data_IF_961329728216
#
_entry.id   IF_961329728216
#
_cell.length_a   1.000
_cell.length_b   1.000
_cell.length_c   1.000
_cell.angle_alpha   90.00
_cell.angle_beta   90.00
_cell.angle_gamma   90.00
#
_symmetry.space_group_name_H-M   'P 1'
#
loop_
_entity.id
_entity.type
_entity.pdbx_description
1 polymer ?
#
# COMPACT_ATOMS: atom_id res chain seq x y z
N UNK A 1 51.46 25.75 4.31
CA UNK A 1 49.99 25.40 4.22
C UNK A 1 49.26 24.48 3.60
N UNK A 2 48.65 23.76 4.46
CA UNK A 2 47.94 22.12 4.09
C UNK A 2 47.20 21.87 2.95
N UNK A 3 47.25 21.67 2.33
CA UNK A 3 46.18 20.62 1.01
C UNK A 3 46.16 19.55 0.70
N UNK A 4 46.64 18.67 1.60
CA UNK A 4 46.29 17.40 1.59
C UNK A 4 45.39 16.50 2.37
N UNK A 5 44.71 17.27 3.24
CA UNK A 5 43.99 16.44 4.13
C UNK A 5 42.24 16.63 4.02
N UNK A 6 41.77 16.32 3.06
CA UNK A 6 39.91 16.10 3.34
C UNK A 6 39.77 15.19 1.78
N UNK A 7 40.16 14.09 1.82
CA UNK A 7 40.08 13.45 0.47
C UNK A 7 39.44 11.98 1.46
N UNK A 8 39.70 11.93 2.35
CA UNK A 8 39.49 10.90 3.43
C UNK A 8 38.21 10.81 4.33
N UNK A 9 37.07 11.08 3.69
CA UNK A 9 35.79 11.19 4.11
C UNK A 9 34.78 10.93 3.41
N UNK A 10 35.04 10.25 2.34
CA UNK A 10 33.17 10.36 1.43
C UNK A 10 33.37 8.76 1.20
N UNK A 11 33.76 8.09 1.91
CA UNK A 11 33.52 6.58 2.51
C UNK A 11 32.48 6.39 3.58
N UNK A 12 31.61 7.78 3.88
CA UNK A 12 30.44 7.47 4.62
C UNK A 12 29.33 6.73 3.78
N UNK A 13 29.11 5.63 3.82
CA UNK A 13 27.59 5.52 3.52
C UNK A 13 27.14 4.62 2.57
N UNK A 14 28.60 3.61 1.96
CA UNK A 14 27.94 2.19 1.38
C UNK A 14 27.84 0.97 2.07
N UNK A 15 27.65 1.15 2.93
CA UNK A 15 27.43 0.27 3.90
C UNK A 15 25.48 0.32 3.14
N UNK A 16 25.28 -0.05 1.60
CA UNK A 16 23.55 -0.84 1.53
C UNK A 16 24.01 -2.05 2.18
N UNK A 17 22.87 -1.88 3.50
CA UNK A 17 22.44 -3.40 3.65
C UNK A 17 21.86 -3.70 2.42
N UNK A 18 22.00 -5.02 1.82
CA UNK A 18 21.08 -5.76 1.06
C UNK A 18 19.60 -5.44 1.38
N UNK A 19 19.06 -4.20 0.35
CA UNK A 19 17.73 -4.28 0.75
C UNK A 19 16.89 -5.79 0.50
N UNK A 20 16.31 -6.43 1.28
CA UNK A 20 15.63 -7.29 1.26
C UNK A 20 14.61 -7.35 -0.18
N UNK A 21 15.15 -8.43 -1.19
CA UNK A 21 14.28 -8.59 -2.29
C UNK A 21 12.70 -8.12 -2.35
N UNK A 22 11.77 -8.71 -1.56
CA UNK A 22 10.95 -8.48 -0.83
C UNK A 22 10.16 -6.59 -0.80
N UNK A 23 10.82 -6.40 -0.24
CA UNK A 23 10.89 -4.60 -0.05
C UNK A 23 11.03 -4.39 -1.43
N UNK A 24 11.92 -4.72 -1.97
CA UNK A 24 12.18 -3.40 -3.55
C UNK A 24 11.00 -3.76 -4.31
N UNK A 25 10.65 -5.55 -4.46
CA UNK A 25 9.57 -5.93 -5.05
C UNK A 25 8.13 -4.68 -4.19
N UNK A 26 8.07 -4.47 -3.19
CA UNK A 26 6.94 -3.65 -2.47
C UNK A 26 6.74 -2.11 -3.06
N UNK A 27 7.91 -1.77 -3.14
CA UNK A 27 8.53 -0.28 -3.75
C UNK A 27 8.14 -0.09 -4.85
N UNK A 28 8.50 -0.81 -5.34
CA UNK A 28 8.30 -0.63 -7.15
C UNK A 28 6.96 -1.24 -7.49
N UNK A 29 6.12 -1.64 -6.45
CA UNK A 29 4.80 -1.75 -7.07
C UNK A 29 3.89 -1.08 -6.03
N UNK A 30 4.22 0.00 -5.22
CA UNK A 30 3.79 1.13 -5.22
C UNK A 30 4.34 2.22 -6.07
N UNK A 31 5.13 2.65 -6.77
CA UNK A 31 5.34 3.10 -7.96
C UNK A 31 4.37 3.45 -8.86
N UNK A 32 4.81 1.78 -9.61
CA UNK A 32 3.70 1.44 -10.42
C UNK A 32 2.31 1.54 -10.21
N UNK A 33 1.75 1.49 -9.03
CA UNK A 33 0.02 1.68 -9.04
C UNK A 33 -0.20 2.55 -8.74
N UNK A 34 1.04 4.10 -8.14
CA UNK A 34 0.69 5.26 -8.20
C UNK A 34 0.30 5.58 -9.33
N UNK A 35 1.42 5.42 -10.38
CA UNK A 35 1.51 5.69 -11.96
C UNK A 35 -0.07 5.63 -12.58
N UNK A 36 -0.15 3.80 -12.22
CA UNK A 36 -1.31 3.65 -12.85
C UNK A 36 -3.02 4.14 -12.11
N UNK A 37 -3.08 4.87 -11.23
CA UNK A 37 -3.82 5.77 -10.13
C UNK A 37 -4.80 3.98 -9.10
N UNK A 38 -4.25 3.35 -9.11
CA UNK A 38 -4.70 2.11 -9.04
C UNK A 38 -3.90 1.21 -7.54
N UNK A 39 -3.98 1.66 -6.57
CA UNK A 39 -3.51 1.12 -5.25
C UNK A 39 -3.71 0.15 -4.75
N UNK A 40 -3.43 -0.87 -4.36
CA UNK A 40 -3.59 -2.57 -3.44
C UNK A 40 -3.92 -1.56 -2.45
N UNK A 41 -5.43 -2.28 -1.93
CA UNK A 41 -5.82 -2.33 -0.51
C UNK A 41 -5.45 -3.80 -0.39
N UNK A 42 -4.56 -4.46 0.49
CA UNK A 42 -4.13 -5.73 1.29
C UNK A 42 -5.32 -5.93 2.43
N UNK A 43 -6.16 -7.35 1.69
CA UNK A 43 -7.18 -7.82 2.32
C UNK A 43 -6.40 -9.32 2.84
N UNK A 44 -6.70 -9.52 3.85
CA UNK A 44 -6.16 -10.90 4.36
C UNK A 44 -7.45 -11.64 5.25
N UNK A 45 -7.34 -13.10 4.52
CA UNK A 45 -8.30 -14.03 4.75
C UNK A 45 -8.90 -14.42 4.00
N UNK A 46 -10.08 -15.92 3.40
CA UNK A 46 -10.36 -16.10 3.10
C UNK A 46 -11.88 -15.42 1.93
N UNK A 47 -11.27 -15.32 1.12
CA UNK A 47 -12.42 -14.71 -0.13
C UNK A 47 -14.18 -15.37 0.02
N UNK A 48 -15.03 -15.38 0.35
CA UNK A 48 -15.78 -16.30 0.37
C UNK A 48 -17.16 -15.72 -0.71
N UNK A 49 -17.61 -16.29 -1.15
CA UNK A 49 -18.86 -15.99 -2.56
C UNK A 49 -19.79 -15.27 -1.78
N UNK A 50 -20.25 -14.70 -2.41
CA UNK A 50 -21.72 -13.45 -1.69
C UNK A 50 -22.76 -14.92 -1.68
N UNK A 51 -23.64 -14.96 -0.32
CA UNK A 51 -24.56 -15.77 -0.23
C UNK A 51 -26.03 -16.03 -0.98
N UNK A 52 -26.09 -14.07 -1.33
CA UNK A 52 -26.96 -13.72 -2.14
C UNK A 52 -26.96 -13.04 -2.94
N UNK A 53 -28.20 -12.14 -3.62
CA UNK A 53 -28.00 -10.98 -5.11
C UNK A 53 -27.47 -10.07 -4.04
N UNK A 54 -28.21 -9.92 -2.96
CA UNK A 54 -28.05 -8.84 -2.43
C UNK A 54 -27.22 -8.70 -1.41
N UNK A 55 -26.36 -9.63 -1.09
CA UNK A 55 -25.01 -9.26 -0.50
C UNK A 55 -24.20 -9.52 -2.07
N UNK A 56 -24.36 -9.93 -3.06
CA UNK A 56 -23.49 -9.53 -4.33
C UNK A 56 -23.58 -8.19 -4.41
N UNK A 57 -24.61 -7.27 -4.73
CA UNK A 57 -24.64 -5.93 -4.97
C UNK A 57 -24.28 -4.82 -4.11
N UNK A 58 -24.63 -4.95 -2.81
CA UNK A 58 -23.68 -4.90 -1.62
C UNK A 58 -21.98 -4.86 -1.79
N UNK A 59 -21.12 -5.67 -2.43
CA UNK A 59 -20.18 -6.09 -2.56
C UNK A 59 -19.74 -5.05 -4.01
N UNK A 60 -20.78 -5.19 -4.77
CA UNK A 60 -20.48 -4.30 -5.90
C UNK A 60 -20.69 -3.16 -5.36
N UNK A 61 -21.01 -2.12 -4.53
CA UNK A 61 -21.14 -0.89 -4.23
C UNK A 61 -19.88 -0.58 -3.40
N UNK A 62 -19.61 -1.57 -2.44
CA UNK A 62 -18.25 -1.64 -1.83
C UNK A 62 -17.21 -1.56 -2.84
N UNK A 63 -16.95 -1.96 -3.61
CA UNK A 63 -16.08 -2.10 -4.74
C UNK A 63 -15.89 -0.65 -5.71
N UNK A 64 -17.36 -0.27 -5.26
CA UNK A 64 -17.31 1.42 -6.07
C UNK A 64 -16.61 2.64 -5.40
N UNK A 65 -17.17 2.11 -4.42
CA UNK A 65 -16.74 3.25 -3.26
C UNK A 65 -14.97 3.34 -3.13
N UNK A 66 -14.55 1.80 -2.92
CA UNK A 66 -13.07 2.10 -2.82
C UNK A 66 -12.43 2.33 -4.44
N UNK A 67 -12.91 2.04 -5.72
CA UNK A 67 -12.29 2.62 -6.93
C UNK A 67 -12.41 4.08 -6.58
N UNK A 68 -13.41 5.07 -6.09
CA UNK A 68 -13.63 6.30 -5.85
C UNK A 68 -12.50 7.04 -5.35
N UNK A 69 -12.05 6.43 -4.31
CA UNK A 69 -10.95 6.69 -3.46
C UNK A 69 -9.50 6.09 -3.96
N UNK A 70 -9.43 5.69 -5.45
CA UNK A 70 -8.35 5.49 -6.02
C UNK A 70 -7.73 3.66 -5.44
N UNK A 71 -8.68 3.12 -4.88
CA UNK A 71 -8.67 1.43 -3.88
C UNK A 71 -8.69 0.42 -4.92
N UNK A 72 -8.01 -0.67 -5.60
CA UNK A 72 -8.49 -1.78 -5.50
C UNK A 72 -8.01 -2.86 -4.97
N UNK A 73 -9.12 -4.05 -4.57
CA UNK A 73 -9.03 -4.70 -3.69
C UNK A 73 -7.85 -6.42 -4.06
N UNK A 74 -6.87 -6.25 -3.49
CA UNK A 74 -6.26 -7.22 -3.79
C UNK A 74 -6.41 -8.22 -2.37
N UNK A 75 -6.55 -9.49 -2.32
CA UNK A 75 -6.85 -10.29 -1.64
C UNK A 75 -5.35 -11.04 -1.54
N UNK A 76 -4.77 -11.07 -0.43
CA UNK A 76 -3.28 -11.67 -0.22
C UNK A 76 -3.20 -13.11 0.41
N UNK A 77 -4.98 -13.30 0.56
CA UNK A 77 -5.24 -15.24 1.17
C UNK A 77 -4.40 -14.88 2.62
N UNK A 78 -4.48 -16.11 3.25
CA UNK A 78 -4.72 -16.61 4.51
C UNK A 78 -2.89 -16.27 5.05
N UNK A 79 -2.40 -14.98 5.38
CA UNK A 79 -0.78 -15.34 5.50
C UNK A 79 -0.40 -15.14 7.08
N UNK A 80 -0.18 -15.93 7.82
CA UNK A 80 -0.21 -15.26 9.42
C UNK A 80 1.02 -15.53 9.50
N UNK A 81 2.06 -14.88 10.67
CA UNK A 81 3.45 -14.80 10.78
C UNK A 81 4.64 -14.72 10.15
N UNK A 82 4.65 -14.23 9.06
CA UNK A 82 5.30 -13.81 7.61
C UNK A 82 6.12 -12.10 8.07
N UNK A 83 6.87 -12.05 9.35
CA UNK A 83 7.18 -11.00 9.12
C UNK A 83 7.81 -9.54 8.19
N UNK A 84 8.35 -10.68 7.14
CA UNK A 84 9.39 -9.99 5.82
C UNK A 84 7.83 -9.90 4.90
N UNK A 85 6.94 -10.37 5.26
CA UNK A 85 5.90 -9.84 4.18
C UNK A 85 5.03 -8.72 4.83
N UNK A 86 4.56 -8.70 6.27
CA UNK A 86 4.54 -7.34 7.25
C UNK A 86 4.87 -6.24 6.73
N UNK A 87 6.56 -6.37 6.56
CA UNK A 87 7.16 -5.26 6.53
C UNK A 87 7.57 -4.82 5.53
N UNK A 88 7.46 -5.77 4.25
CA UNK A 88 6.90 -5.29 2.75
C UNK A 88 5.62 -4.64 2.13
N UNK A 89 4.75 -5.00 2.97
CA UNK A 89 3.09 -4.41 2.87
C UNK A 89 3.25 -3.04 3.80
N UNK A 90 3.55 -3.05 4.98
CA UNK A 90 4.22 -1.12 5.57
C UNK A 90 5.02 -0.46 4.95
N UNK A 91 5.75 -1.29 3.93
CA UNK A 91 6.84 -0.39 3.31
C UNK A 91 5.47 0.35 2.06
N UNK A 92 5.05 -0.88 0.93
CA UNK A 92 4.42 0.18 0.28
C UNK A 92 3.17 0.41 0.84
N UNK A 93 2.88 0.91 1.96
CA UNK A 93 1.13 1.56 2.67
C UNK A 93 2.22 2.79 2.73
N UNK A 94 3.11 2.89 3.33
CA UNK A 94 3.85 4.00 3.51
C UNK A 94 3.93 5.13 2.14
N UNK A 95 3.96 4.25 1.37
CA UNK A 95 4.50 5.00 -0.03
C UNK A 95 2.93 5.86 -0.30
N UNK A 96 2.24 4.82 -0.59
CA UNK A 96 0.94 5.11 -1.54
C UNK A 96 0.51 5.78 0.01
N UNK A 97 0.12 6.17 1.14
CA UNK A 97 -0.32 6.85 1.85
C UNK A 97 -0.30 8.60 1.72
N UNK A 98 0.83 8.59 1.23
CA UNK A 98 1.30 9.95 1.07
C UNK A 98 0.36 10.19 -0.47
N UNK A 99 0.30 9.46 -1.52
CA UNK A 99 0.01 9.41 -2.58
C UNK A 99 -2.03 9.86 -2.46
N UNK A 100 -2.56 9.26 -1.34
CA UNK A 100 -3.66 8.89 -1.48
C UNK A 100 -4.07 9.85 -0.65
N UNK A 101 -3.75 10.57 0.19
CA UNK A 101 -4.04 11.99 1.07
C UNK A 101 -4.05 12.92 0.32
N UNK A 102 -2.95 13.08 -1.11
CA UNK A 102 -2.82 14.36 -2.07
C UNK A 102 -4.18 14.23 -3.12
N UNK A 103 -4.29 13.00 -2.83
CA UNK A 103 -5.40 12.51 -4.58
C UNK A 103 -7.07 12.91 -3.37
N UNK A 104 -6.94 12.47 -2.55
CA UNK A 104 -8.35 12.42 -1.99
C UNK A 104 -8.42 13.21 -0.53
N UNK A 105 -7.83 13.93 -0.22
CA UNK A 105 -7.53 15.08 0.67
C UNK A 105 -7.38 14.49 2.85
N UNK A 106 -7.04 15.00 3.05
CA UNK A 106 -7.29 14.78 4.67
C UNK A 106 -8.25 13.96 5.49
N UNK A 107 -8.12 13.15 5.56
CA UNK A 107 -8.82 12.23 6.26
C UNK A 107 -10.10 11.92 5.47
N UNK A 108 -9.23 11.39 3.97
CA UNK A 108 -9.94 10.60 3.58
C UNK A 108 -10.43 9.38 3.62
N UNK A 109 -9.80 8.52 4.70
CA UNK A 109 -10.09 6.85 5.10
C UNK A 109 -11.27 7.10 6.05
N UNK A 110 -11.32 8.13 6.71
CA UNK A 110 -12.68 8.19 7.42
C UNK A 110 -14.03 8.49 6.94
N UNK A 111 -13.74 9.15 5.67
CA UNK A 111 -15.09 9.35 4.89
C UNK A 111 -15.30 8.15 3.83
N UNK A 112 -13.82 8.05 3.27
CA UNK A 112 -14.54 6.46 2.65
C UNK A 112 -15.34 5.38 3.60
N UNK A 113 -14.29 5.18 4.99
CA UNK A 113 -15.00 4.76 6.11
C UNK A 113 -16.89 4.66 6.08
N UNK A 114 -16.95 5.90 6.25
CA UNK A 114 -18.56 6.57 6.35
C UNK A 114 -19.49 6.14 4.97
N UNK A 115 -18.62 6.04 3.91
CA UNK A 115 -19.62 5.86 2.47
C UNK A 115 -19.70 4.12 2.93
N UNK A 116 -18.70 3.37 2.95
CA UNK A 116 -18.61 1.96 3.15
C UNK A 116 -19.76 1.38 4.53
N UNK A 117 -19.71 1.96 5.44
CA UNK A 117 -21.06 1.82 6.30
C UNK A 117 -22.12 2.00 6.10
N UNK A 118 -22.25 2.84 5.29
CA UNK A 118 -23.96 3.31 5.07
C UNK A 118 -24.45 2.08 3.55
N UNK A 119 -23.66 1.56 3.10
CA UNK A 119 -23.99 0.30 2.39
C UNK A 119 -24.94 -0.56 2.86
N UNK A 120 -26.68 -0.29 2.41
CA UNK A 120 -27.59 -1.23 2.96
C UNK A 120 -27.61 -2.30 2.52
#
# INVERSE_FOLDING_TARGET
>A
MKKVVFLILVIFLSCKSEEKPLLIEYRNMALHDIKADSIKKFGFGLPLPPRDSIEMYRNNQKKDIYKKYGLYIKNLGCVVGLKELDEASNEYRKITDVYLEKRNGKRWEEKMKTELDNVK
#
